data_IF_339250013273
#
_entry.id   IF_339250013273
#
_cell.length_a   1.000
_cell.length_b   1.000
_cell.length_c   1.000
_cell.angle_alpha   90.00
_cell.angle_beta   90.00
_cell.angle_gamma   90.00
#
_symmetry.space_group_name_H-M   'P 1'
#
loop_
_entity.id
_entity.type
_entity.pdbx_description
1 polymer ?
#
# COMPACT_ATOMS: atom_id res chain seq x y z
N UNK A 1 6.23 -5.15 -12.26
CA UNK A 1 7.04 -5.13 -10.83
C UNK A 1 6.82 -6.36 -9.99
N UNK A 2 8.27 -6.72 -9.97
CA UNK A 2 9.16 -7.61 -9.16
C UNK A 2 8.16 -7.90 -7.64
N UNK A 3 8.09 -8.96 -7.06
CA UNK A 3 7.96 -9.38 -5.55
C UNK A 3 9.11 -8.62 -4.74
N UNK A 4 10.70 -9.05 -5.42
CA UNK A 4 11.33 -8.33 -4.83
C UNK A 4 11.45 -6.99 -4.60
N UNK A 5 11.05 -6.42 -5.76
CA UNK A 5 10.73 -4.75 -5.82
C UNK A 5 9.40 -4.35 -4.93
N UNK A 6 8.85 -4.61 -4.80
CA UNK A 6 7.60 -4.29 -4.13
C UNK A 6 8.27 -4.53 -2.53
N UNK A 7 8.88 -5.28 -2.70
CA UNK A 7 9.42 -5.71 -0.99
C UNK A 7 9.84 -4.65 -0.49
N UNK A 8 10.62 -4.55 -1.12
CA UNK A 8 11.94 -3.41 -1.34
C UNK A 8 11.15 -1.94 -1.01
N UNK A 9 10.48 -1.49 -2.13
CA UNK A 9 9.95 -0.26 -1.69
C UNK A 9 8.82 -0.29 -0.66
N UNK A 10 7.80 -0.94 -0.25
CA UNK A 10 7.15 -0.57 0.76
C UNK A 10 8.14 -0.63 1.90
N UNK A 11 9.39 -1.48 2.31
CA UNK A 11 10.47 -1.65 3.28
C UNK A 11 11.22 0.17 3.39
N UNK A 12 11.62 0.50 2.23
CA UNK A 12 12.16 2.03 1.86
C UNK A 12 11.88 2.88 3.19
N UNK A 13 10.20 2.71 3.24
CA UNK A 13 9.72 4.24 3.92
C UNK A 13 10.44 3.91 5.16
N UNK A 14 10.26 5.21 6.14
CA UNK A 14 10.64 5.57 7.05
C UNK A 14 9.86 5.17 8.59
N UNK A 15 10.37 4.08 9.60
CA UNK A 15 10.12 3.01 9.83
C UNK A 15 9.26 1.87 9.63
N UNK A 16 9.08 1.70 8.45
CA UNK A 16 8.48 0.39 7.49
C UNK A 16 9.19 -0.55 8.20
N UNK A 17 8.01 -1.89 8.99
CA UNK A 17 8.23 -3.40 8.75
C UNK A 17 7.39 -3.88 7.79
N UNK A 18 8.00 -5.29 8.19
CA UNK A 18 7.00 -6.28 7.54
C UNK A 18 7.10 -7.63 8.49
N UNK A 19 5.81 -7.99 8.48
CA UNK A 19 4.96 -8.93 9.73
C UNK A 19 4.22 -9.73 8.90
N UNK A 20 3.77 -10.74 9.76
CA UNK A 20 3.13 -11.98 9.19
C UNK A 20 1.68 -12.35 9.96
N UNK A 21 0.72 -11.18 10.26
CA UNK A 21 -0.07 -11.76 11.93
C UNK A 21 -1.23 -12.60 10.75
N UNK A 22 -1.31 -12.66 9.53
CA UNK A 22 -2.42 -13.51 8.84
C UNK A 22 -1.66 -15.17 8.49
N UNK A 23 -0.12 -15.18 8.65
CA UNK A 23 0.38 -16.05 8.20
C UNK A 23 1.87 -15.91 7.24
N UNK A 24 2.39 -17.24 7.40
CA UNK A 24 4.10 -16.68 6.65
C UNK A 24 3.74 -16.22 5.00
N UNK A 25 2.86 -16.97 4.56
CA UNK A 25 2.32 -16.35 3.27
C UNK A 25 2.44 -15.05 2.53
N UNK A 26 1.53 -14.20 3.61
CA UNK A 26 1.32 -12.55 3.39
C UNK A 26 1.59 -12.09 4.43
N UNK A 27 2.67 -11.56 3.68
CA UNK A 27 3.64 -9.79 3.87
C UNK A 27 2.23 -8.75 4.07
N UNK A 28 2.38 -8.52 5.87
CA UNK A 28 2.01 -7.35 6.08
C UNK A 28 2.95 -5.95 6.58
N UNK A 29 2.95 -4.97 5.47
CA UNK A 29 3.55 -3.83 5.66
C UNK A 29 2.67 -2.65 6.81
N UNK A 30 3.82 -2.34 8.04
CA UNK A 30 3.30 -1.23 8.79
C UNK A 30 4.50 -0.04 9.52
N UNK A 31 3.67 0.99 9.26
CA UNK A 31 4.78 1.90 10.32
C UNK A 31 3.98 1.92 11.58
N UNK A 32 4.17 2.39 12.63
CA UNK A 32 3.92 2.53 13.73
C UNK A 32 2.54 1.52 14.18
N UNK A 33 3.10 0.12 13.85
CA UNK A 33 1.75 -0.60 14.50
C UNK A 33 0.90 -0.37 13.21
N UNK A 34 0.66 0.67 12.21
CA UNK A 34 -0.24 0.61 11.11
C UNK A 34 0.28 0.30 9.96
N UNK A 35 -1.19 -0.65 9.70
CA UNK A 35 -0.98 -1.52 8.13
C UNK A 35 -1.04 -0.40 6.85
N UNK A 36 -0.65 -0.34 5.84
CA UNK A 36 0.36 0.40 4.64
C UNK A 36 -0.59 -0.48 3.45
N UNK A 37 0.31 -1.41 3.62
CA UNK A 37 0.68 -2.32 2.54
C UNK A 37 0.10 -3.76 2.78
N UNK A 38 -0.61 -4.82 2.25
CA UNK A 38 -0.16 -5.93 1.85
C UNK A 38 -0.16 -6.75 0.84
N UNK A 39 0.95 -8.13 0.73
CA UNK A 39 0.46 -8.59 -0.39
C UNK A 39 1.29 -10.21 0.25
N UNK A 40 0.64 -11.06 -0.71
CA UNK A 40 1.09 -12.30 -1.17
C UNK A 40 2.09 -12.80 -1.91
N UNK A 41 3.30 -11.79 -1.60
CA UNK A 41 4.75 -11.60 -2.47
C UNK A 41 5.00 -12.70 -3.63
N UNK A 42 4.68 -14.06 -3.23
CA UNK A 42 4.74 -15.47 -3.72
C UNK A 42 3.53 -15.94 -4.79
N UNK A 43 2.67 -15.70 -4.33
CA UNK A 43 1.58 -15.29 -5.26
C UNK A 43 1.84 -15.42 -6.47
N UNK A 44 1.02 -15.28 -7.84
CA UNK A 44 0.87 -15.28 -9.57
C UNK A 44 -0.63 -15.07 -9.77
N UNK A 45 -0.93 -14.02 -10.31
CA UNK A 45 -0.28 -12.92 -10.47
C UNK A 45 -0.25 -12.22 -9.32
N UNK A 46 0.94 -11.50 -8.84
CA UNK A 46 1.08 -10.77 -7.89
C UNK A 46 0.32 -9.21 -7.33
N UNK A 47 -0.19 -9.39 -6.68
CA UNK A 47 -1.16 -7.81 -6.05
C UNK A 47 -0.56 -7.16 -4.77
N UNK A 48 -1.06 -6.40 -5.10
CA UNK A 48 -1.64 -5.30 -3.47
C UNK A 48 -1.85 -4.87 -3.22
N UNK A 49 -2.73 -4.92 -1.82
CA UNK A 49 -3.77 -3.95 -1.48
C UNK A 49 -2.95 -2.70 -0.32
N UNK A 50 -3.56 -1.51 -1.15
CA UNK A 50 -3.22 0.02 -0.55
C UNK A 50 -4.75 0.96 0.16
N UNK A 51 -4.13 1.47 0.98
CA UNK A 51 -5.12 2.31 1.35
C UNK A 51 -4.88 3.45 0.37
N UNK A 52 -6.51 4.16 0.16
CA UNK A 52 -6.74 5.28 -0.88
C UNK A 52 -7.69 5.92 -0.19
N UNK A 53 -8.02 7.07 -0.31
CA UNK A 53 -9.27 8.41 -0.66
C UNK A 53 -9.96 7.21 -0.93
N UNK A 54 -11.43 7.74 -0.53
CA UNK A 54 -12.90 7.28 -1.45
C UNK A 54 -12.96 7.34 -2.45
N UNK A 55 -12.93 8.94 -3.30
CA UNK A 55 -13.29 9.33 -4.39
C UNK A 55 -11.97 8.70 -5.25
N UNK A 56 -10.82 9.37 -4.75
CA UNK A 56 -9.67 8.76 -5.69
C UNK A 56 -9.69 7.35 -5.74
N UNK A 57 -10.01 6.39 -4.96
CA UNK A 57 -10.42 5.02 -5.24
C UNK A 57 -11.49 4.18 -6.01
N UNK A 58 -12.18 5.27 -6.45
CA UNK A 58 -13.38 4.92 -7.44
C UNK A 58 -12.68 5.28 -8.48
N UNK A 59 -12.54 6.55 -8.77
CA UNK A 59 -12.00 6.66 -9.92
C UNK A 59 -10.54 5.87 -10.47
N UNK A 60 -9.96 5.62 -9.41
CA UNK A 60 -8.88 4.79 -10.20
C UNK A 60 -9.35 3.40 -10.61
N UNK A 61 -10.38 2.76 -9.93
CA UNK A 61 -11.00 1.44 -9.97
C UNK A 61 -11.82 1.53 -11.61
N UNK A 62 -12.42 2.57 -11.98
CA UNK A 62 -13.11 3.30 -12.95
C UNK A 62 -11.94 3.41 -14.07
N UNK A 63 -11.00 3.33 -13.82
CA UNK A 63 -9.60 3.67 -14.95
C UNK A 63 -9.30 2.86 -15.60
N UNK A 64 -8.76 1.85 -13.95
CA UNK A 64 -8.17 0.73 -14.47
C UNK A 64 -8.62 -0.69 -14.09
N UNK A 65 -8.88 -1.54 -14.95
CA UNK A 65 -9.53 -2.89 -14.47
C UNK A 65 -8.15 -3.80 -13.32
N UNK A 66 -7.61 -3.39 -13.41
CA UNK A 66 -6.45 -4.40 -12.64
C UNK A 66 -6.48 -4.00 -11.53
N UNK A 67 -7.25 -2.60 -10.61
CA UNK A 67 -7.43 -2.11 -9.55
C UNK A 67 -8.88 -2.28 -9.11
N UNK A 68 -9.27 -3.01 -8.16
CA UNK A 68 -10.45 -3.48 -7.71
C UNK A 68 -10.78 -3.07 -5.88
N UNK A 69 -12.16 -3.03 -5.60
CA UNK A 69 -12.10 -2.96 -3.89
C UNK A 69 -11.67 -3.75 -3.17
N UNK A 70 -10.90 -3.44 -1.96
CA UNK A 70 -9.88 -4.09 -1.08
C UNK A 70 -10.42 -5.25 -1.10
N UNK A 71 -9.83 -6.66 -1.47
CA UNK A 71 -10.19 -7.65 -0.86
C UNK A 71 -9.65 -8.12 0.72
N UNK A 72 -11.03 -8.77 1.53
CA UNK A 72 -11.15 -8.82 3.09
C UNK A 72 -10.56 -7.23 3.60
N UNK A 73 -10.62 -6.21 3.05
CA UNK A 73 -10.80 -5.12 3.75
C UNK A 73 -11.92 -3.75 4.06
N UNK A 74 -11.67 -2.84 4.17
CA UNK A 74 -12.85 -1.69 3.61
C UNK A 74 -12.66 -1.58 2.37
N UNK A 75 -13.76 -1.88 1.43
CA UNK A 75 -13.90 -1.71 -0.15
C UNK A 75 -13.86 -0.01 -0.09
N UNK A 76 -14.23 0.96 0.48
CA UNK A 76 -14.63 1.93 0.43
C UNK A 76 -12.97 2.96 0.57
N UNK A 77 -12.01 2.15 1.53
CA UNK A 77 -11.07 2.82 1.68
C UNK A 77 -9.72 2.40 1.38
N UNK A 78 -9.72 0.96 0.78
CA UNK A 78 -8.70 -0.05 0.28
C UNK A 78 -9.19 -0.52 -1.58
N UNK A 79 -8.07 -0.26 -1.86
CA UNK A 79 -7.92 -0.41 -3.65
C UNK A 79 -6.88 -2.53 -2.99
N UNK A 80 -7.49 -3.44 -4.30
CA UNK A 80 -6.16 -4.03 -4.58
C UNK A 80 -5.85 -4.39 -6.07
N UNK A 81 -5.00 -3.79 -6.16
CA UNK A 81 -4.25 -3.52 -7.30
C UNK A 81 -3.12 -4.84 -8.04
N UNK A 82 -3.57 -5.63 -9.07
CA UNK A 82 -2.85 -6.96 -10.01
C UNK A 82 -1.66 -6.09 -10.61
N UNK A 83 -0.49 -6.66 -10.14
CA UNK A 83 0.56 -5.93 -10.82
C UNK A 83 0.73 -6.75 -11.79
N UNK A 84 0.11 -6.60 -12.99
CA UNK A 84 -0.12 -7.43 -14.90
C UNK A 84 0.54 -6.55 -15.76
N UNK A 85 1.20 -5.44 -15.37
CA UNK A 85 2.21 -4.57 -16.02
C UNK A 85 0.76 -3.55 -17.18
N UNK A 86 -0.43 -3.53 -16.73
CA UNK A 86 -1.80 -2.60 -17.28
C UNK A 86 -1.37 -1.23 -16.43
N UNK A 87 -0.57 -1.40 -14.86
CA UNK A 87 -0.98 -0.59 -14.21
C UNK A 87 0.79 -0.13 -14.40
N UNK A 88 1.46 0.94 -14.86
CA UNK A 88 3.11 1.00 -14.80
C UNK A 88 3.76 1.19 -13.02
N UNK A 89 4.49 0.87 -13.06
CA UNK A 89 5.64 0.70 -12.23
C UNK A 89 5.63 2.13 -11.28
N UNK A 90 6.08 3.27 -11.94
CA UNK A 90 5.77 4.63 -11.37
C UNK A 90 4.39 4.69 -11.01
N UNK A 91 3.27 4.49 -11.46
CA UNK A 91 1.93 4.77 -11.29
C UNK A 91 1.99 4.05 -9.57
N UNK A 92 2.41 2.65 -9.54
CA UNK A 92 2.46 1.53 -8.25
C UNK A 92 2.84 2.35 -6.97
N UNK A 93 4.19 2.76 -7.34
CA UNK A 93 5.08 3.41 -6.34
C UNK A 93 4.38 4.80 -5.98
N UNK A 94 3.50 5.87 -6.91
CA UNK A 94 2.93 6.70 -6.52
C UNK A 94 1.54 6.26 -5.26
N UNK A 95 0.96 5.25 -5.63
CA UNK A 95 -0.32 4.53 -4.89
C UNK A 95 0.70 4.04 -3.75
N UNK A 96 1.75 3.33 -3.14
CA UNK A 96 2.18 2.81 -2.13
C UNK A 96 2.33 4.34 -1.16
N UNK A 97 2.91 5.05 -2.15
CA UNK A 97 3.56 6.37 -0.79
C UNK A 97 1.99 6.73 -0.88
N UNK A 98 1.31 6.95 -1.67
CA UNK A 98 0.15 7.55 -0.80
C UNK A 98 -1.22 6.92 0.30
N UNK A 99 -0.90 5.68 0.24
CA UNK A 99 -0.77 4.83 1.50
C UNK A 99 -0.43 4.91 2.29
N UNK A 100 0.85 5.01 2.04
CA UNK A 100 1.86 5.74 3.34
C UNK A 100 1.50 6.61 3.59
N UNK A 101 1.41 7.69 3.14
CA UNK A 101 1.14 9.25 3.49
C UNK A 101 -0.08 9.25 4.32
N UNK A 102 -1.28 8.38 3.92
CA UNK A 102 -2.29 8.53 4.58
C UNK A 102 -2.64 8.08 6.00
N UNK A 103 -1.74 6.87 6.58
CA UNK A 103 -1.27 6.03 7.70
C UNK A 103 -0.57 7.50 8.51
N UNK A 104 0.47 7.88 7.69
CA UNK A 104 0.76 8.84 8.42
C UNK A 104 0.39 10.23 8.89
N UNK A 105 -0.39 10.93 7.59
CA UNK A 105 -1.02 11.91 8.62
C UNK A 105 -2.06 11.94 9.40
N UNK A 106 -2.89 10.63 9.37
CA UNK A 106 -3.28 10.38 10.78
C UNK A 106 -2.49 10.48 12.31
N UNK A 107 -1.84 10.10 12.43
CA UNK A 107 -0.86 9.93 13.29
C UNK A 107 -0.67 11.37 14.25
N UNK A 108 0.00 11.15 15.37
CA UNK A 108 0.27 12.43 16.07
C UNK A 108 1.42 13.13 15.66
N UNK A 109 1.38 14.27 15.71
CA UNK A 109 2.28 15.41 15.64
C UNK A 109 3.78 14.62 16.03
N UNK A 110 4.17 14.46 17.17
CA UNK A 110 5.76 13.66 17.74
C UNK A 110 5.82 12.60 16.85
N UNK A 111 5.00 11.54 16.69
CA UNK A 111 4.90 10.43 15.95
C UNK A 111 5.86 10.45 14.66
N UNK A 112 5.16 11.80 13.73
CA UNK A 112 4.81 12.48 12.40
C UNK A 112 6.60 13.00 11.83
N UNK A 113 7.14 13.94 13.61
CA UNK A 113 8.38 14.05 13.12
C UNK A 113 9.37 13.26 13.46
N UNK A 114 8.91 12.18 14.14
CA UNK A 114 10.19 11.52 15.04
C UNK A 114 10.39 10.40 13.29
N UNK A 115 9.29 10.14 12.66
CA UNK A 115 9.67 9.47 11.45
C UNK A 115 10.46 10.50 10.02
N UNK A 116 10.36 11.94 10.55
CA UNK A 116 10.90 12.58 9.68
C UNK A 116 10.38 12.65 7.96
N UNK A 117 9.50 11.70 7.97
CA UNK A 117 8.24 11.85 6.42
C UNK A 117 7.49 13.16 6.63
N UNK A 118 7.62 13.64 5.79
CA UNK A 118 7.05 14.60 4.87
C UNK A 118 5.20 14.06 3.96
N UNK A 119 4.61 14.33 4.75
CA UNK A 119 3.50 13.90 3.81
C UNK A 119 3.32 14.53 2.52
N UNK A 120 3.07 14.13 0.94
CA UNK A 120 2.44 14.77 0.27
C UNK A 120 1.43 15.86 0.22
N UNK A 121 1.65 17.09 -0.37
CA UNK A 121 0.46 18.12 -0.09
C UNK A 121 -0.71 17.68 -1.40
#
# INVERSE_FOLDING_TARGET
MTPRALRKLCLGFPGASETFPFGPETSVFKVEGKLFAISALERSPLNVSLKCEPELAEQLRAAHPAIEPGYHLNKRHWNTVTLDGSVSDAMVRDMVEDSYDLIVAAMPRAVRERLGWRVSA
#
